data_IF_835486173211
#
_entry.id   IF_835486173211
#
_cell.length_a   1.000
_cell.length_b   1.000
_cell.length_c   1.000
_cell.angle_alpha   90.00
_cell.angle_beta   90.00
_cell.angle_gamma   90.00
#
_symmetry.space_group_name_H-M   'P 1'
#
loop_
_entity.id
_entity.type
_entity.pdbx_description
1 polymer ?
#
# COMPACT_ATOMS: atom_id res chain seq x y z
N UNK A 1 53.49 11.20 -34.67
CA UNK A 1 51.63 10.07 -34.25
C UNK A 1 51.09 10.12 -35.43
N UNK A 2 51.05 8.65 -36.00
CA UNK A 2 50.48 8.61 -37.31
C UNK A 2 49.25 8.61 -37.87
N UNK A 3 48.96 8.55 -38.61
CA UNK A 3 47.81 8.81 -39.39
C UNK A 3 47.14 7.91 -39.08
N UNK A 4 46.93 6.95 -39.53
CA UNK A 4 46.48 5.30 -38.78
C UNK A 4 46.59 5.20 -37.36
N UNK A 5 46.63 5.70 -36.34
CA UNK A 5 46.65 5.31 -34.93
C UNK A 5 45.22 6.50 -34.78
N UNK A 6 45.12 7.68 -35.34
CA UNK A 6 43.93 8.15 -35.34
C UNK A 6 42.50 7.56 -35.78
N UNK A 7 42.99 6.80 -37.05
CA UNK A 7 41.83 6.47 -37.62
C UNK A 7 41.60 4.89 -36.84
N UNK A 8 41.96 4.35 -35.46
CA UNK A 8 42.35 3.29 -34.60
C UNK A 8 41.05 3.69 -33.56
N UNK A 9 41.74 5.19 -32.60
CA UNK A 9 41.03 5.68 -32.20
C UNK A 9 39.96 6.66 -32.49
N UNK A 10 39.32 6.75 -33.78
CA UNK A 10 38.09 7.19 -34.47
C UNK A 10 37.18 5.70 -33.91
N UNK A 11 38.00 4.93 -34.61
CA UNK A 11 36.91 3.83 -35.11
C UNK A 11 36.45 2.95 -33.34
N UNK A 12 37.20 3.25 -32.42
CA UNK A 12 37.43 2.93 -30.84
C UNK A 12 36.07 3.73 -30.30
N UNK A 13 35.76 4.99 -30.65
CA UNK A 13 35.47 6.18 -30.63
C UNK A 13 33.66 5.61 -30.84
N UNK A 14 33.57 5.78 -32.09
CA UNK A 14 32.03 4.94 -32.97
C UNK A 14 31.44 3.48 -32.72
N UNK A 15 32.39 2.74 -31.99
CA UNK A 15 31.74 1.75 -31.62
C UNK A 15 31.48 1.71 -30.16
N UNK A 16 31.89 2.53 -29.18
CA UNK A 16 31.39 3.08 -28.08
C UNK A 16 30.31 4.05 -28.24
N UNK A 17 30.07 4.53 -29.30
CA UNK A 17 29.05 5.41 -29.07
C UNK A 17 28.07 4.77 -29.88
N UNK A 18 28.02 4.03 -30.63
CA UNK A 18 26.89 2.93 -31.20
C UNK A 18 26.45 1.94 -30.02
N UNK A 19 27.62 1.35 -29.12
CA UNK A 19 26.76 0.77 -27.93
C UNK A 19 26.06 1.50 -27.01
N UNK A 20 26.57 2.89 -26.61
CA UNK A 20 25.83 3.94 -26.09
C UNK A 20 24.69 4.34 -26.42
N UNK A 21 24.26 4.56 -27.80
CA UNK A 21 23.15 4.55 -28.38
C UNK A 21 22.38 3.37 -28.23
N UNK A 22 22.80 2.32 -28.42
CA UNK A 22 22.04 0.95 -27.86
C UNK A 22 21.54 0.95 -26.99
N UNK A 23 22.21 0.67 -25.79
CA UNK A 23 21.73 1.28 -24.28
C UNK A 23 20.48 2.51 -24.32
N UNK A 24 20.84 3.15 -24.75
CA UNK A 24 19.94 4.19 -24.60
C UNK A 24 18.70 4.18 -24.94
N UNK A 25 18.50 3.81 -26.16
CA UNK A 25 16.85 3.40 -27.16
C UNK A 25 16.23 2.60 -25.93
N UNK A 26 17.35 0.93 -26.13
CA UNK A 26 16.88 0.16 -24.96
C UNK A 26 15.77 0.42 -23.51
N UNK A 27 16.52 1.77 -22.88
CA UNK A 27 16.00 2.44 -21.96
C UNK A 27 14.87 3.70 -22.20
N UNK A 28 14.43 3.95 -23.28
CA UNK A 28 14.16 4.72 -23.52
C UNK A 28 12.80 3.63 -24.37
N UNK A 29 12.42 2.91 -24.88
CA UNK A 29 11.35 2.24 -25.45
C UNK A 29 11.15 1.35 -23.80
N UNK A 30 11.56 0.68 -23.06
CA UNK A 30 11.47 0.30 -21.79
C UNK A 30 10.79 1.52 -20.83
N UNK A 31 11.02 2.41 -20.86
CA UNK A 31 10.07 3.82 -20.29
C UNK A 31 8.70 3.54 -21.22
N UNK A 32 8.62 3.76 -22.54
CA UNK A 32 7.44 3.99 -23.26
C UNK A 32 6.64 2.87 -23.24
N UNK A 33 6.90 1.70 -22.66
CA UNK A 33 6.25 0.58 -22.76
C UNK A 33 5.59 0.77 -21.12
N UNK A 34 6.72 0.87 -20.59
CA UNK A 34 6.09 1.45 -18.69
C UNK A 34 5.24 2.32 -18.57
N UNK A 35 4.74 3.60 -19.20
CA UNK A 35 3.91 4.58 -19.54
C UNK A 35 2.69 4.30 -20.17
N UNK A 36 3.00 3.71 -21.09
CA UNK A 36 1.85 2.72 -21.82
C UNK A 36 0.45 1.79 -20.75
N UNK A 37 1.55 0.84 -20.27
CA UNK A 37 1.10 -0.08 -19.19
C UNK A 37 0.38 0.81 -18.06
N UNK A 38 1.04 1.74 -17.51
CA UNK A 38 0.71 2.84 -16.38
C UNK A 38 -0.54 3.36 -17.01
N UNK A 39 -0.82 3.80 -18.20
CA UNK A 39 -1.89 4.52 -18.37
C UNK A 39 -2.90 3.43 -18.55
N UNK A 40 -2.92 2.20 -19.35
CA UNK A 40 -4.04 1.13 -19.71
C UNK A 40 -4.26 0.64 -18.33
N UNK A 41 -3.69 0.59 -17.02
CA UNK A 41 -4.17 0.58 -15.34
C UNK A 41 -4.56 1.86 -14.87
N UNK A 42 -4.98 2.82 -15.25
CA UNK A 42 -5.39 3.79 -15.03
C UNK A 42 -6.69 3.99 -15.15
N UNK A 43 -6.99 3.74 -17.10
CA UNK A 43 -7.70 3.17 -17.56
C UNK A 43 -8.78 2.65 -17.36
N UNK A 44 -8.31 0.98 -16.87
CA UNK A 44 -9.27 0.15 -16.62
C UNK A 44 -9.52 0.75 -15.04
N UNK A 45 -8.88 1.04 -13.92
CA UNK A 45 -9.47 1.34 -12.60
C UNK A 45 -10.60 2.43 -12.49
N UNK A 46 -10.23 3.42 -13.69
CA UNK A 46 -11.65 4.47 -13.91
C UNK A 46 -12.83 3.87 -14.23
N UNK A 47 -12.88 2.90 -15.56
CA UNK A 47 -13.79 1.77 -15.78
C UNK A 47 -14.14 1.02 -15.03
N UNK A 48 -13.48 0.19 -13.98
CA UNK A 48 -13.78 0.02 -13.06
C UNK A 48 -14.84 0.81 -12.03
N UNK A 49 -14.19 1.97 -11.45
CA UNK A 49 -14.90 2.83 -10.58
C UNK A 49 -16.08 3.23 -11.20
N UNK A 50 -16.04 3.70 -12.46
CA UNK A 50 -17.50 3.75 -13.64
C UNK A 50 -18.64 2.35 -13.45
N UNK A 51 -17.96 1.87 -13.30
CA UNK A 51 -18.33 0.07 -13.77
C UNK A 51 -19.10 0.03 -15.33
N UNK A 52 -17.97 0.38 -16.03
CA UNK A 52 -18.46 0.73 -17.72
C UNK A 52 -17.76 -0.43 -18.26
N UNK A 53 -17.61 -1.29 -19.36
CA UNK A 53 -16.82 -2.40 -19.82
C UNK A 53 -15.70 -1.35 -20.78
N UNK A 54 -14.66 -1.67 -20.16
CA UNK A 54 -13.81 -1.17 -21.75
C UNK A 54 -13.56 -1.35 -22.81
N UNK A 55 -14.43 -3.13 -23.27
CA UNK A 55 -14.89 -2.81 -24.21
C UNK A 55 -15.35 -2.58 -25.49
N UNK A 56 -16.82 -3.02 -24.64
CA UNK A 56 -18.23 -2.34 -25.76
C UNK A 56 -18.45 -0.98 -24.90
N UNK A 57 -18.10 -0.37 -23.88
CA UNK A 57 -18.73 0.87 -23.48
C UNK A 57 -20.15 0.81 -22.43
N UNK A 58 -20.43 -0.66 -22.27
CA UNK A 58 -21.63 -0.43 -21.56
C UNK A 58 -21.51 -0.36 -19.82
N UNK A 59 -22.40 0.76 -19.83
CA UNK A 59 -22.30 0.96 -17.92
C UNK A 59 -23.10 -0.35 -17.43
N UNK A 60 -23.00 -0.50 -15.94
CA UNK A 60 -23.36 -1.36 -14.64
C UNK A 60 -23.52 -3.02 -15.45
N UNK A 61 -22.17 -2.74 -16.03
CA UNK A 61 -22.75 -4.26 -16.98
C UNK A 61 -20.99 -5.26 -16.39
N UNK A 62 -19.87 -4.53 -15.73
CA UNK A 62 -19.02 -5.08 -15.08
C UNK A 62 -19.51 -5.99 -13.95
N UNK A 63 -19.53 -7.75 -14.03
CA UNK A 63 -19.42 -8.31 -12.82
C UNK A 63 -18.39 -9.06 -12.16
N UNK A 64 -17.53 -8.95 -11.04
CA UNK A 64 -16.86 -10.05 -10.15
C UNK A 64 -17.17 -11.27 -10.41
N UNK A 65 -16.24 -12.36 -10.94
CA UNK A 65 -16.43 -13.65 -10.76
C UNK A 65 -15.84 -14.43 -9.22
N UNK A 66 -16.58 -14.54 -7.91
CA UNK A 66 -16.17 -14.59 -6.87
C UNK A 66 -15.29 -16.24 -7.25
N UNK A 67 -16.02 -17.07 -7.96
CA UNK A 67 -15.25 -18.48 -7.98
C UNK A 67 -14.00 -18.72 -8.68
N UNK A 68 -13.62 -17.55 -9.22
CA UNK A 68 -12.07 -16.95 -9.67
C UNK A 68 -11.25 -16.42 -9.30
N UNK A 69 -12.01 -16.09 -7.83
CA UNK A 69 -10.82 -15.39 -7.11
C UNK A 69 -10.10 -16.15 -6.16
N UNK A 70 -8.64 -15.42 -6.36
CA UNK A 70 -7.44 -16.11 -5.72
C UNK A 70 -7.04 -15.38 -4.93
N UNK A 71 -6.69 -15.93 -3.14
CA UNK A 71 -6.47 -15.52 -2.36
C UNK A 71 -5.09 -15.64 -2.17
N UNK A 72 -3.90 -14.52 -1.84
CA UNK A 72 -2.63 -15.20 -1.13
C UNK A 72 -2.49 -15.09 0.08
N UNK A 73 -1.87 -15.87 0.56
CA UNK A 73 -1.25 -16.07 2.05
C UNK A 73 -0.56 -14.42 1.95
N UNK A 74 -0.94 -14.03 3.40
CA UNK A 74 -0.26 -12.78 4.21
C UNK A 74 1.26 -12.55 4.18
N UNK A 75 1.73 -11.67 3.52
CA UNK A 75 3.33 -11.12 3.19
C UNK A 75 3.36 -10.30 4.40
N UNK A 76 4.37 -9.90 5.59
CA UNK A 76 4.84 -9.15 6.34
C UNK A 76 5.16 -8.20 6.06
N UNK A 77 5.11 -6.69 6.13
CA UNK A 77 5.82 -5.73 6.17
C UNK A 77 6.33 -4.73 6.68
N UNK A 78 6.15 -4.53 7.61
CA UNK A 78 6.92 -4.42 9.01
C UNK A 78 5.97 -3.54 9.89
N UNK A 79 6.16 -2.62 10.75
CA UNK A 79 5.39 -1.58 11.81
C UNK A 79 5.15 -0.13 11.16
N UNK A 80 3.70 0.37 11.17
CA UNK A 80 3.55 1.80 10.77
C UNK A 80 2.56 2.22 11.98
N UNK A 81 2.69 3.45 12.30
CA UNK A 81 2.03 3.99 13.29
C UNK A 81 1.00 4.53 11.96
N UNK A 82 -0.44 4.36 12.08
CA UNK A 82 -1.69 5.11 12.28
C UNK A 82 -2.54 5.76 13.07
N UNK A 83 -3.32 7.14 12.42
CA UNK A 83 -4.27 7.49 13.42
C UNK A 83 -5.42 7.12 13.14
N UNK A 84 -5.91 6.13 14.31
CA UNK A 84 -7.19 6.17 14.63
C UNK A 84 -8.10 7.04 15.20
N UNK A 85 -8.82 7.85 13.50
CA UNK A 85 -9.64 8.20 13.99
C UNK A 85 -11.16 8.50 14.79
N UNK A 86 -11.26 7.09 15.25
CA UNK A 86 -11.95 6.77 16.29
C UNK A 86 -12.10 6.93 17.89
N UNK A 87 -10.70 6.33 17.59
CA UNK A 87 -10.00 6.51 18.98
C UNK A 87 -10.13 7.80 19.26
N UNK A 88 -9.45 8.07 18.15
CA UNK A 88 -8.10 9.71 18.36
C UNK A 88 -7.39 9.53 18.93
N UNK A 89 -6.79 8.21 18.79
CA UNK A 89 -5.09 7.73 19.27
C UNK A 89 -4.35 7.45 18.04
N UNK A 90 -2.70 7.32 18.15
CA UNK A 90 -1.73 6.83 17.42
C UNK A 90 -1.57 5.49 17.77
N UNK A 91 -1.99 4.53 16.75
CA UNK A 91 -1.67 3.13 16.86
C UNK A 91 -0.60 2.48 15.98
N UNK A 92 1.13 2.41 16.56
CA UNK A 92 2.09 1.64 15.93
C UNK A 92 2.02 -0.06 16.22
N UNK A 93 1.74 -0.46 14.82
CA UNK A 93 1.30 -1.76 14.46
C UNK A 93 1.47 -2.37 13.52
N UNK A 94 2.16 -3.50 13.95
CA UNK A 94 2.62 -4.49 12.36
C UNK A 94 1.61 -4.62 11.29
N UNK A 95 1.96 -4.70 9.94
CA UNK A 95 1.01 -4.82 8.80
C UNK A 95 1.53 -6.36 8.09
N UNK A 96 0.68 -6.35 7.35
CA UNK A 96 0.53 -7.45 6.29
C UNK A 96 0.00 -6.93 5.23
N UNK A 97 0.31 -7.35 4.26
CA UNK A 97 0.25 -7.70 3.04
C UNK A 97 -0.89 -8.39 2.10
N UNK A 98 -1.88 -8.57 1.51
CA UNK A 98 -2.44 -9.31 0.64
C UNK A 98 -2.71 -9.42 -0.70
N UNK A 99 -2.02 -10.42 -1.76
CA UNK A 99 -2.73 -10.07 -2.77
C UNK A 99 -4.09 -10.83 -2.86
N UNK A 100 -4.97 -10.50 -3.66
CA UNK A 100 -5.77 -10.96 -4.84
C UNK A 100 -6.17 -10.45 -5.96
N UNK A 101 -5.99 -11.85 -6.52
CA UNK A 101 -6.00 -12.29 -8.00
C UNK A 101 -7.73 -12.18 -8.33
N UNK A 102 -8.49 -11.34 -9.06
CA UNK A 102 -9.85 -11.01 -9.24
C UNK A 102 -10.15 -10.94 -10.55
N UNK A 103 -10.85 -11.34 -10.91
CA UNK A 103 -11.53 -11.56 -12.66
C UNK A 103 -12.68 -10.67 -12.34
N UNK A 104 -12.85 -10.04 -13.34
CA UNK A 104 -14.04 -9.55 -14.20
C UNK A 104 -14.75 -10.17 -15.16
N UNK A 105 -15.98 -10.14 -15.24
CA UNK A 105 -16.41 -10.34 -17.01
C UNK A 105 -17.57 -8.84 -17.12
N UNK A 106 -18.02 -8.74 -18.40
CA UNK A 106 -19.04 -8.18 -19.00
C UNK A 106 -20.00 -8.63 -18.82
N UNK A 107 -21.50 -8.24 -18.23
CA UNK A 107 -23.02 -9.46 -18.95
C UNK A 107 -22.89 -8.69 -19.99
N UNK A 108 -22.65 -8.00 -20.87
CA UNK A 108 -23.11 -7.33 -22.29
C UNK A 108 -22.32 -8.46 -23.66
N UNK A 109 -20.93 -8.63 -23.00
CA UNK A 109 -20.05 -9.04 -24.20
C UNK A 109 -19.09 -9.88 -23.72
N UNK A 110 -17.79 -10.01 -24.77
CA UNK A 110 -16.83 -11.33 -24.01
C UNK A 110 -15.52 -10.72 -23.41
N UNK A 111 -16.16 -9.55 -22.58
CA UNK A 111 -14.62 -9.05 -22.18
C UNK A 111 -14.91 -10.16 -20.90
N UNK A 112 -13.51 -10.47 -20.64
CA UNK A 112 -12.74 -11.30 -19.08
C UNK A 112 -11.86 -10.38 -19.07
N UNK A 113 -11.32 -10.34 -17.90
CA UNK A 113 -10.10 -9.52 -17.61
C UNK A 113 -9.88 -9.74 -15.98
N UNK A 114 -8.59 -10.63 -15.76
CA UNK A 114 -8.06 -10.97 -14.25
C UNK A 114 -7.11 -10.07 -14.11
N UNK A 115 -7.15 -9.36 -12.71
CA UNK A 115 -6.54 -8.05 -12.27
C UNK A 115 -5.61 -8.59 -11.22
N UNK A 116 -4.88 -8.04 -10.56
CA UNK A 116 -4.43 -8.31 -9.14
C UNK A 116 -4.86 -6.94 -8.40
N UNK A 117 -5.08 -6.93 -7.10
CA UNK A 117 -5.14 -5.75 -6.10
C UNK A 117 -3.81 -6.24 -4.84
N UNK A 118 -3.50 -5.65 -3.87
CA UNK A 118 -2.60 -5.57 -3.05
C UNK A 118 -3.51 -5.02 -2.03
N UNK A 119 -3.70 -5.45 -0.80
CA UNK A 119 -4.43 -4.57 0.21
C UNK A 119 -3.95 -5.01 1.48
N UNK A 120 -3.21 -3.45 2.08
CA UNK A 120 -2.85 -3.80 3.95
C UNK A 120 -3.45 -4.01 4.90
N UNK A 121 -3.29 -4.51 5.72
CA UNK A 121 -4.16 -5.26 6.79
C UNK A 121 -3.08 -4.76 7.89
N UNK A 122 -3.87 -4.37 9.32
CA UNK A 122 -2.92 -4.18 10.22
C UNK A 122 -3.81 -4.90 11.15
N UNK A 123 -2.61 -5.33 12.22
CA UNK A 123 -3.27 -6.38 13.35
C UNK A 123 -4.71 -6.04 14.03
N UNK A 124 -5.31 -4.78 13.92
CA UNK A 124 -5.94 -4.65 14.61
C UNK A 124 -7.16 -4.40 13.60
N UNK A 125 -7.02 -4.50 12.45
CA UNK A 125 -8.02 -4.73 11.08
C UNK A 125 -8.24 -6.19 11.29
N UNK A 126 -7.29 -6.96 11.05
CA UNK A 126 -7.68 -8.48 11.10
C UNK A 126 -8.40 -8.89 12.20
N UNK A 127 -8.19 -8.70 13.45
CA UNK A 127 -9.17 -8.94 14.69
C UNK A 127 -9.75 -8.03 14.32
N UNK A 128 -11.10 -6.76 14.01
CA UNK A 128 -12.17 -6.14 14.40
C UNK A 128 -12.39 -6.78 13.56
N UNK A 129 -12.45 -7.18 11.70
CA UNK A 129 -13.01 -7.58 11.02
C UNK A 129 -13.31 -9.30 10.76
N UNK A 130 -13.02 -9.93 11.76
CA UNK A 130 -12.70 -11.28 11.53
C UNK A 130 -11.65 -11.90 10.21
N UNK A 131 -10.59 -11.52 9.99
CA UNK A 131 -10.16 -11.85 9.09
C UNK A 131 -9.48 -13.06 9.38
N UNK A 132 -8.71 -13.93 8.55
CA UNK A 132 -7.88 -14.92 8.54
C UNK A 132 -6.59 -14.60 9.06
N UNK A 133 -5.92 -15.54 10.30
CA UNK A 133 -5.04 -15.22 11.13
C UNK A 133 -3.56 -15.25 10.22
N UNK A 134 -2.63 -14.16 10.00
CA UNK A 134 -1.16 -14.47 8.90
C UNK A 134 -1.20 -15.59 8.63
N UNK A 135 -0.58 -16.51 10.56
CA UNK A 135 0.46 -17.56 10.46
C UNK A 135 -0.37 -19.07 9.69
N UNK A 136 -1.95 -19.00 10.28
CA UNK A 136 -2.22 -20.31 10.35
C UNK A 136 -3.37 -20.29 9.31
N UNK A 137 -3.98 -19.01 8.75
CA UNK A 137 -5.00 -18.65 7.98
C UNK A 137 -6.39 -19.35 8.31
N UNK A 138 -6.20 -19.21 9.45
CA UNK A 138 -7.72 -19.85 10.50
C UNK A 138 -8.45 -17.84 10.47
N UNK A 139 -9.85 -17.95 9.86
CA UNK A 139 -10.82 -17.12 9.53
C UNK A 139 -11.29 -17.06 11.05
N UNK A 140 -11.52 -15.63 11.48
CA UNK A 140 -12.18 -14.95 13.01
C UNK A 140 -11.58 -15.64 13.95
N UNK A 141 -10.32 -15.58 13.69
CA UNK A 141 -9.55 -16.46 14.87
C UNK A 141 -8.52 -15.43 15.91
N UNK A 142 -8.06 -14.44 15.00
CA UNK A 142 -7.28 -12.94 15.62
C UNK A 142 -8.28 -12.53 16.40
N UNK A 143 -7.24 -11.90 17.79
CA UNK A 143 -8.61 -11.25 18.82
C UNK A 143 -7.55 -10.37 19.69
N UNK A 144 -8.09 -9.22 20.42
CA UNK A 144 -7.24 -8.64 21.26
C UNK A 144 -7.49 -9.31 22.91
N UNK A 145 -6.06 -9.88 23.09
CA UNK A 145 -5.81 -10.62 24.18
C UNK A 145 -5.70 -9.78 24.91
N UNK A 146 -5.05 -8.67 25.17
CA UNK A 146 -4.96 -7.33 26.42
C UNK A 146 -4.58 -6.17 26.16
N UNK A 147 -4.65 -5.33 27.26
CA UNK A 147 -4.32 -4.26 27.23
C UNK A 147 -3.44 -3.79 28.04
N UNK A 148 -2.25 -3.27 28.37
CA UNK A 148 -1.78 -2.72 29.32
C UNK A 148 -0.84 -1.65 29.18
N UNK A 149 -1.10 -0.46 30.01
CA UNK A 149 -0.82 0.68 30.15
C UNK A 149 0.52 0.53 30.97
N UNK A 150 1.74 1.26 30.26
CA UNK A 150 2.97 1.38 30.60
C UNK A 150 3.30 2.32 31.10
N UNK A 151 3.16 4.09 30.57
CA UNK A 151 3.65 5.37 31.29
C UNK A 151 2.66 6.31 30.49
N UNK A 152 3.15 7.24 31.61
CA UNK A 152 3.00 8.51 30.90
C UNK A 152 4.01 9.43 30.48
N UNK A 153 3.79 10.45 29.39
CA UNK A 153 5.42 11.45 28.97
C UNK A 153 4.60 12.73 28.82
N UNK A 154 5.20 13.74 29.00
CA UNK A 154 4.79 15.03 28.56
C UNK A 154 5.08 15.23 27.19
N UNK A 155 4.83 15.96 26.53
CA UNK A 155 5.12 16.48 25.05
C UNK A 155 4.75 17.95 24.76
N UNK A 156 4.98 18.38 23.45
CA UNK A 156 4.65 19.78 23.01
C UNK A 156 3.49 19.27 21.74
N UNK A 157 2.61 19.92 21.87
CA UNK A 157 1.64 19.94 20.41
C UNK A 157 1.40 21.15 20.01
N UNK A 158 1.59 21.54 18.86
CA UNK A 158 1.35 22.58 17.50
C UNK A 158 -0.17 22.58 17.75
N UNK A 159 -0.48 23.61 17.99
CA UNK A 159 -2.04 24.26 18.15
C UNK A 159 -2.25 25.67 17.56
N UNK A 160 -2.78 26.20 16.50
CA UNK A 160 -3.53 27.20 15.62
C UNK A 160 -4.58 27.80 16.78
N UNK A 161 -4.24 28.55 17.16
CA UNK A 161 -4.88 29.56 17.91
C UNK A 161 -5.68 30.37 16.86
N UNK A 162 -7.17 31.32 16.51
CA UNK A 162 -7.66 31.70 15.78
C UNK A 162 -8.05 32.85 16.49
N UNK A 163 -7.60 34.34 16.51
CA UNK A 163 -7.88 35.46 17.38
C UNK A 163 -8.37 36.60 16.18
N UNK A 164 -9.69 37.72 16.37
CA UNK A 164 -9.89 38.49 15.66
C UNK A 164 -9.15 39.14 14.98
N UNK A 165 -7.55 39.18 15.23
CA UNK A 165 -6.01 39.60 14.92
C UNK A 165 -5.21 38.79 13.22
N UNK A 166 -5.75 37.58 13.52
CA UNK A 166 -5.47 36.54 12.72
C UNK A 166 -5.06 35.09 13.32
N UNK A 167 -4.49 34.41 12.33
CA UNK A 167 -4.32 32.80 12.97
C UNK A 167 -2.43 32.72 13.96
N UNK A 168 -2.49 32.45 14.98
CA UNK A 168 -1.18 32.25 15.56
C UNK A 168 -0.93 30.97 16.23
N UNK A 169 0.40 30.16 15.71
CA UNK A 169 0.95 28.59 16.04
C UNK A 169 1.27 28.77 17.55
N UNK A 170 0.91 28.51 18.44
CA UNK A 170 1.24 27.75 19.78
C UNK A 170 2.04 26.34 20.04
N UNK A 171 2.64 26.39 21.05
CA UNK A 171 2.98 25.03 21.35
C UNK A 171 2.37 24.68 22.73
N UNK A 172 1.65 24.02 22.89
CA UNK A 172 1.29 23.83 24.18
C UNK A 172 1.85 22.29 24.82
N UNK A 173 2.11 21.96 25.85
CA UNK A 173 2.16 21.06 26.84
C UNK A 173 1.42 19.92 27.00
N UNK A 174 1.10 18.72 26.53
CA UNK A 174 0.05 17.59 26.46
C UNK A 174 1.18 16.52 27.63
N UNK A 175 0.18 15.83 27.90
CA UNK A 175 0.29 14.94 28.67
C UNK A 175 -0.24 13.40 27.83
N UNK A 176 0.82 12.45 27.30
CA UNK A 176 0.28 11.13 26.54
C UNK A 176 0.48 9.92 27.19
N UNK A 177 -0.36 8.83 27.35
CA UNK A 177 -0.20 7.65 27.76
C UNK A 177 -0.27 6.98 26.46
N UNK A 178 1.05 5.73 27.15
CA UNK A 178 1.38 4.98 26.41
C UNK A 178 0.90 3.38 26.63
N UNK A 179 -0.07 2.94 25.92
CA UNK A 179 -0.31 1.63 25.87
C UNK A 179 -0.35 0.75 25.06
N UNK A 180 0.09 -0.67 25.37
CA UNK A 180 0.64 -2.09 24.58
C UNK A 180 -1.01 -2.90 24.50
N UNK A 181 -1.52 -2.76 23.39
CA UNK A 181 -2.54 -3.49 23.22
C UNK A 181 -1.67 -5.41 22.41
N UNK A 182 -2.07 -6.14 23.00
CA UNK A 182 -1.17 -7.54 23.02
C UNK A 182 -2.70 -8.25 21.74
N UNK A 183 -2.30 -8.59 20.43
CA UNK A 183 -3.53 -9.24 19.70
C UNK A 183 -2.74 -11.35 19.58
N UNK A 184 -3.66 -11.95 19.57
CA UNK A 184 -3.43 -13.58 19.78
C UNK A 184 -3.94 -14.18 18.63
N UNK A 185 -3.75 -15.62 18.51
CA UNK A 185 -4.77 -16.00 17.86
C UNK A 185 -5.24 -17.13 18.58
N UNK A 186 -6.37 -17.73 18.44
CA UNK A 186 -7.01 -18.71 19.12
C UNK A 186 -6.30 -20.64 18.34
N UNK A 187 -5.78 -20.39 17.26
CA UNK A 187 -5.30 -21.61 16.84
C UNK A 187 -4.00 -21.99 16.67
N UNK A 188 -3.65 -20.80 16.82
CA UNK A 188 -1.72 -20.79 16.72
C UNK A 188 -1.21 -19.77 17.75
N UNK A 189 -0.07 -19.96 17.57
CA UNK A 189 1.08 -18.78 18.28
C UNK A 189 1.16 -17.61 17.93
N UNK A 190 0.80 -17.44 16.91
CA UNK A 190 0.68 -15.71 16.59
C UNK A 190 0.02 -15.15 17.34
N UNK A 191 1.60 -13.98 17.60
CA UNK A 191 1.16 -13.31 18.33
C UNK A 191 1.55 -11.55 18.34
N UNK A 192 0.83 -10.81 18.15
CA UNK A 192 1.71 -9.44 17.68
C UNK A 192 1.23 -8.14 18.87
N UNK A 193 2.17 -7.08 18.69
CA UNK A 193 2.10 -5.80 19.95
C UNK A 193 1.77 -4.60 19.39
N UNK A 194 0.97 -4.12 19.60
CA UNK A 194 0.44 -2.33 18.96
C UNK A 194 1.17 -1.55 20.48
N UNK A 195 1.69 -0.90 20.20
CA UNK A 195 1.86 0.83 20.93
C UNK A 195 0.89 1.67 20.46
N UNK A 196 -0.22 2.11 21.23
CA UNK A 196 -0.85 2.95 21.67
C UNK A 196 -0.43 4.10 22.17
N UNK A 197 -0.85 5.22 21.86
CA UNK A 197 -0.30 7.04 21.96
C UNK A 197 -1.57 7.61 22.23
N UNK A 198 -2.23 7.93 23.43
CA UNK A 198 -3.26 8.83 23.91
C UNK A 198 -2.81 9.41 24.22
N UNK A 199 -3.52 10.95 23.84
CA UNK A 199 -3.35 12.54 24.40
C UNK A 199 -4.59 12.39 25.73
N UNK A 200 -3.92 12.73 26.86
CA UNK A 200 -4.61 12.73 27.57
C UNK A 200 -4.82 14.28 28.55
N UNK A 201 -6.51 14.20 28.26
CA UNK A 201 -7.22 15.90 28.55
C UNK A 201 -7.20 16.67 30.04
#
# INVERSE_FOLDING_TARGET
MNWLDWLKIGLGIFVLLCIVGYFADRKETAKRKRLEEMKEEEYFRDALKKNICPQCGTKGSLQELEDERVRSPYTFKGLVTKFDRKAKVDRRMETWERKFEDALRCTQCDYHKVYRREVDYNVKVIADGGYDCPKCGKIDSVYLKGVIAKECYTSNKEVEEKNSRGTKKRYIKVTKSLEEETYGCRNCDFHSVATVTKELD
#
